data_IF_048595047920
#
_entry.id   IF_048595047920
#
_cell.length_a   1.000
_cell.length_b   1.000
_cell.length_c   1.000
_cell.angle_alpha   90.00
_cell.angle_beta   90.00
_cell.angle_gamma   90.00
#
_symmetry.space_group_name_H-M   'P 1'
#
loop_
_entity.id
_entity.type
_entity.pdbx_description
1 polymer ?
#
# COMPACT_ATOMS: atom_id res chain seq x y z
N UNK A 1 -54.61 -12.61 34.38
CA UNK A 1 -54.18 -11.82 32.84
C UNK A 1 -52.66 -12.17 32.26
N UNK A 2 -53.13 -12.39 31.29
CA UNK A 2 -52.12 -13.10 30.37
C UNK A 2 -51.72 -12.08 29.81
N UNK A 3 -50.11 -11.22 30.06
CA UNK A 3 -49.23 -10.53 29.43
C UNK A 3 -48.86 -11.09 28.17
N UNK A 4 -49.63 -11.22 27.46
CA UNK A 4 -49.01 -11.34 25.87
C UNK A 4 -47.48 -11.02 26.19
N UNK A 5 -46.48 -11.59 25.45
CA UNK A 5 -45.13 -11.38 25.07
C UNK A 5 -45.33 -10.59 23.83
N UNK A 6 -44.82 -8.85 24.39
CA UNK A 6 -44.52 -8.22 23.74
C UNK A 6 -43.52 -9.01 21.99
N UNK A 7 -43.89 -8.56 21.42
CA UNK A 7 -43.15 -9.11 19.72
C UNK A 7 -41.86 -8.24 19.38
N UNK A 8 -40.73 -8.67 19.28
CA UNK A 8 -39.62 -7.92 19.11
C UNK A 8 -39.38 -7.11 18.01
N UNK A 9 -39.37 -5.67 18.40
CA UNK A 9 -39.45 -4.73 17.05
C UNK A 9 -38.36 -5.30 16.00
N UNK A 10 -38.66 -5.42 14.22
CA UNK A 10 -37.92 -5.80 13.95
C UNK A 10 -36.27 -4.76 13.47
N UNK A 11 -36.64 -3.40 14.29
CA UNK A 11 -35.08 -2.20 14.37
C UNK A 11 -34.48 -3.51 15.70
N UNK A 12 -34.92 -3.54 16.69
CA UNK A 12 -34.22 -4.38 17.85
C UNK A 12 -33.54 -6.30 16.84
N UNK A 13 -34.55 -6.45 16.58
CA UNK A 13 -33.66 -7.91 15.58
C UNK A 13 -32.56 -7.68 14.81
N UNK A 14 -32.79 -6.60 14.00
CA UNK A 14 -32.20 -6.07 13.15
C UNK A 14 -30.61 -5.34 13.85
N UNK A 15 -30.74 -4.71 14.89
CA UNK A 15 -29.79 -4.30 15.62
C UNK A 15 -29.21 -5.53 16.11
N UNK A 16 -29.79 -6.62 16.45
CA UNK A 16 -29.37 -8.23 17.25
C UNK A 16 -28.34 -8.29 16.55
N UNK A 17 -28.72 -8.66 15.09
CA UNK A 17 -27.88 -9.42 13.86
C UNK A 17 -27.00 -8.55 13.75
N UNK A 18 -26.71 -7.28 13.48
CA UNK A 18 -25.89 -6.40 13.06
C UNK A 18 -24.53 -6.61 14.54
N UNK A 19 -25.17 -6.66 15.63
CA UNK A 19 -23.76 -6.84 16.56
C UNK A 19 -23.31 -7.92 16.51
N UNK A 20 -24.08 -9.07 16.08
CA UNK A 20 -23.52 -10.83 16.28
C UNK A 20 -22.59 -10.69 14.68
N UNK A 21 -23.23 -10.77 13.61
CA UNK A 21 -22.45 -10.95 12.58
C UNK A 21 -21.25 -10.12 12.47
N UNK A 22 -21.18 -8.39 13.07
CA UNK A 22 -19.98 -8.09 12.25
C UNK A 22 -18.17 -8.39 12.92
N UNK A 23 -18.96 -8.57 14.21
CA UNK A 23 -17.74 -9.48 15.05
C UNK A 23 -17.07 -10.41 14.11
N UNK A 24 -17.98 -11.62 13.99
CA UNK A 24 -17.93 -12.70 13.15
C UNK A 24 -17.15 -12.47 12.16
N UNK A 25 -17.63 -11.78 10.99
CA UNK A 25 -16.88 -11.29 9.58
C UNK A 25 -15.59 -10.30 10.04
N UNK A 26 -15.06 -9.77 11.07
CA UNK A 26 -14.20 -9.29 11.74
C UNK A 26 -13.34 -10.31 11.70
N UNK A 27 -13.45 -11.18 12.38
CA UNK A 27 -12.84 -12.82 12.98
C UNK A 27 -12.59 -13.58 11.56
N UNK A 28 -13.27 -13.48 11.10
CA UNK A 28 -12.96 -14.11 9.50
C UNK A 28 -12.14 -14.00 9.27
N UNK A 29 -12.29 -12.48 8.58
CA UNK A 29 -10.78 -11.95 8.16
C UNK A 29 -9.88 -11.89 8.72
N UNK A 30 -10.02 -12.26 10.04
CA UNK A 30 -8.60 -11.75 10.93
C UNK A 30 -7.76 -12.87 10.70
N UNK A 31 -8.42 -13.88 10.72
CA UNK A 31 -8.22 -15.58 11.41
C UNK A 31 -7.44 -16.00 9.83
N UNK A 32 -8.54 -15.26 8.90
CA UNK A 32 -8.07 -15.85 7.56
C UNK A 32 -6.21 -15.08 6.79
N UNK A 33 -6.55 -13.85 7.02
CA UNK A 33 -5.62 -13.36 7.13
C UNK A 33 -4.67 -12.78 7.66
N UNK A 34 -4.34 -13.56 9.01
CA UNK A 34 -3.67 -13.26 10.28
C UNK A 34 -3.29 -11.84 10.56
N UNK A 35 -3.97 -11.17 10.39
CA UNK A 35 -4.47 -9.81 10.53
C UNK A 35 -4.92 -9.46 11.72
N UNK A 36 -4.72 -8.82 12.94
CA UNK A 36 -5.98 -8.70 12.99
C UNK A 36 -6.32 -7.00 13.42
N UNK A 37 -5.09 -5.95 12.36
CA UNK A 37 -5.41 -4.78 12.43
C UNK A 37 -5.92 -5.04 11.07
N UNK A 38 -6.22 -6.04 10.31
CA UNK A 38 -6.45 -5.36 8.75
C UNK A 38 -7.56 -4.61 8.23
N UNK A 39 -8.42 -3.89 9.23
CA UNK A 39 -9.10 -2.78 9.15
C UNK A 39 -7.82 -1.29 9.29
N UNK A 40 -6.97 -1.25 10.06
CA UNK A 40 -6.25 -0.61 9.84
C UNK A 40 -5.54 0.37 8.67
N UNK A 41 -6.22 1.90 8.42
CA UNK A 41 -5.83 2.37 7.03
C UNK A 41 -4.18 2.97 7.63
N UNK A 42 -3.57 2.96 8.32
CA UNK A 42 -1.89 3.47 8.19
C UNK A 42 -0.67 2.73 7.89
N UNK A 43 -0.60 3.46 7.32
CA UNK A 43 1.54 2.92 6.92
C UNK A 43 2.05 3.40 7.24
N UNK A 44 3.09 2.51 8.24
CA UNK A 44 3.94 3.26 9.09
C UNK A 44 5.18 2.45 8.98
N UNK A 45 6.00 2.18 7.71
CA UNK A 45 7.54 1.10 7.67
C UNK A 45 8.23 2.46 7.47
N UNK A 46 9.45 2.10 8.21
CA UNK A 46 10.63 3.05 7.55
C UNK A 46 11.32 1.97 6.39
N UNK A 47 11.80 2.30 5.18
CA UNK A 47 12.79 1.97 4.63
C UNK A 47 14.22 1.87 5.30
N UNK A 48 15.07 0.33 4.58
CA UNK A 48 16.51 0.87 5.10
C UNK A 48 17.26 1.53 3.44
N UNK A 49 16.79 1.72 2.22
CA UNK A 49 17.00 1.77 1.17
C UNK A 49 15.92 2.67 0.59
N UNK A 50 15.61 3.73 -0.32
CA UNK A 50 15.15 4.53 -1.68
C UNK A 50 15.93 4.77 -2.58
N UNK A 51 15.46 4.02 -3.65
CA UNK A 51 15.98 4.77 -4.93
C UNK A 51 14.87 5.22 -5.85
N UNK A 52 15.07 6.10 -6.46
CA UNK A 52 14.22 7.16 -7.35
C UNK A 52 14.91 6.14 -9.04
N UNK A 53 14.64 5.65 -9.50
CA UNK A 53 14.67 5.46 -11.27
C UNK A 53 14.16 6.83 -12.14
N UNK A 54 15.05 7.61 -12.54
CA UNK A 54 14.31 8.64 -12.74
C UNK A 54 14.96 8.41 -14.60
N UNK A 55 14.08 8.15 -15.29
CA UNK A 55 14.72 8.20 -16.39
C UNK A 55 15.94 7.53 -17.38
N UNK A 56 15.95 6.28 -16.49
CA UNK A 56 17.53 5.60 -16.72
C UNK A 56 18.71 5.92 -15.94
N UNK A 57 18.34 6.20 -15.11
CA UNK A 57 18.86 7.08 -13.35
C UNK A 57 18.75 6.77 -12.10
N UNK A 58 19.71 5.98 -11.40
CA UNK A 58 19.45 5.51 -10.27
C UNK A 58 19.64 6.98 -9.43
N UNK A 59 19.02 7.56 -8.15
CA UNK A 59 19.18 8.23 -7.38
C UNK A 59 18.71 7.69 -6.28
N UNK A 60 19.65 7.65 -5.11
CA UNK A 60 19.79 6.97 -3.68
C UNK A 60 19.87 7.85 -2.79
N UNK A 61 18.33 7.62 -2.07
CA UNK A 61 18.33 8.85 -0.81
C UNK A 61 19.39 7.90 0.03
N UNK A 62 20.25 8.74 1.08
CA UNK A 62 20.67 7.93 2.44
C UNK A 62 20.08 7.82 3.16
N UNK A 63 20.30 6.80 4.07
CA UNK A 63 20.07 6.80 5.60
C UNK A 63 20.64 7.59 6.08
N UNK A 64 19.96 8.21 7.39
CA UNK A 64 20.60 9.13 8.20
C UNK A 64 20.38 10.47 7.74
N UNK A 65 20.03 11.05 6.59
CA UNK A 65 19.48 12.30 6.31
C UNK A 65 18.13 12.95 6.32
N UNK A 66 18.25 14.13 6.90
CA UNK A 66 16.96 15.06 6.90
C UNK A 66 15.82 14.25 5.56
N UNK A 67 16.62 14.80 4.93
CA UNK A 67 16.07 14.57 3.18
C UNK A 67 15.11 13.18 3.11
N UNK A 68 15.91 12.07 3.91
CA UNK A 68 15.72 10.63 3.60
C UNK A 68 14.50 10.55 4.76
N UNK A 69 14.26 10.86 5.98
CA UNK A 69 13.39 11.13 7.11
C UNK A 69 12.53 11.77 6.43
N UNK A 70 12.52 12.87 6.00
CA UNK A 70 11.19 14.10 5.47
C UNK A 70 10.56 12.58 4.11
N UNK A 71 11.07 12.28 3.54
CA UNK A 71 10.53 11.84 2.17
C UNK A 71 9.71 10.53 2.71
N UNK A 72 10.61 9.84 3.93
CA UNK A 72 9.99 8.28 4.23
C UNK A 72 8.64 8.63 5.08
N UNK A 73 8.47 9.63 5.90
CA UNK A 73 7.16 10.59 6.04
C UNK A 73 6.22 10.85 4.73
N UNK A 74 6.20 11.44 3.57
CA UNK A 74 5.92 11.57 2.29
C UNK A 74 5.15 10.34 1.96
N UNK A 75 5.81 9.39 1.56
CA UNK A 75 6.00 8.27 1.63
C UNK A 75 4.58 7.24 2.79
N UNK A 76 4.77 7.26 3.37
CA UNK A 76 3.95 6.65 4.31
C UNK A 76 2.29 7.80 4.44
N UNK A 77 2.60 8.45 4.47
CA UNK A 77 1.25 9.56 4.30
C UNK A 77 0.54 9.41 3.17
N UNK A 78 1.75 9.40 2.19
CA UNK A 78 0.85 8.87 0.59
C UNK A 78 0.52 7.09 0.75
N UNK A 79 1.28 6.11 0.89
CA UNK A 79 1.01 5.12 1.43
C UNK A 79 -0.24 4.36 2.46
N UNK A 80 -0.73 5.82 3.46
CA UNK A 80 -1.99 6.18 4.06
C UNK A 80 -3.38 5.98 3.58
N UNK A 81 -4.23 5.73 3.92
CA UNK A 81 -5.59 5.96 3.95
C UNK A 81 -6.46 4.48 3.15
N UNK A 82 -7.24 4.67 2.42
CA UNK A 82 -8.26 3.85 1.99
C UNK A 82 -7.18 3.23 0.61
N UNK A 83 -7.50 1.59 0.19
CA UNK A 83 -6.64 1.58 -0.63
C UNK A 83 -7.67 0.77 -1.18
N UNK A 84 -7.54 0.66 -2.88
CA UNK A 84 -8.11 -0.03 -3.95
C UNK A 84 -7.36 -1.29 -3.89
N UNK A 85 -7.89 -2.44 -3.80
CA UNK A 85 -6.69 -3.59 -3.99
C UNK A 85 -7.27 -4.03 -5.68
N UNK A 86 -6.11 -4.91 -6.25
CA UNK A 86 -6.47 -5.54 -7.67
C UNK A 86 -5.71 -6.20 -7.32
N UNK A 87 -5.75 -7.56 -8.46
CA UNK A 87 -5.11 -8.91 -8.61
C UNK A 87 -3.89 -8.73 -9.57
N UNK A 88 -3.51 -7.52 -10.05
CA UNK A 88 -2.26 -7.20 -10.70
C UNK A 88 -1.18 -7.59 -10.37
N UNK A 89 -0.34 -7.97 -10.75
CA UNK A 89 0.63 -8.19 -10.17
C UNK A 89 1.90 -7.64 -11.04
N UNK A 90 2.91 -7.46 -10.61
CA UNK A 90 4.01 -7.01 -11.66
C UNK A 90 4.88 -8.44 -11.94
N UNK A 91 4.95 -8.39 -13.32
CA UNK A 91 5.68 -9.10 -13.97
C UNK A 91 7.70 -9.06 -14.14
N UNK A 92 8.71 -9.79 -14.10
CA UNK A 92 9.96 -9.69 -13.88
C UNK A 92 10.04 -8.47 -14.76
N UNK A 93 9.65 -8.77 -16.23
CA UNK A 93 9.68 -7.89 -17.54
C UNK A 93 9.35 -6.76 -17.02
N UNK A 94 8.50 -6.37 -16.74
CA UNK A 94 7.96 -4.81 -16.22
C UNK A 94 8.32 -4.12 -14.96
N UNK A 95 9.51 -5.15 -14.15
CA UNK A 95 9.77 -4.53 -12.97
C UNK A 95 11.27 -3.85 -13.51
N UNK A 96 12.13 -4.87 -14.50
CA UNK A 96 13.14 -4.79 -15.33
C UNK A 96 12.85 -3.20 -16.05
N UNK A 97 11.92 -2.72 -16.55
CA UNK A 97 11.49 -1.61 -17.16
C UNK A 97 11.62 -0.78 -16.47
N UNK A 98 11.30 -0.64 -14.98
CA UNK A 98 10.67 0.60 -14.08
C UNK A 98 11.99 0.77 -13.79
N UNK A 99 13.25 0.01 -13.67
CA UNK A 99 14.58 0.24 -13.38
C UNK A 99 15.42 0.71 -14.58
N UNK A 100 14.72 0.13 -15.56
CA UNK A 100 15.62 0.89 -16.94
C UNK A 100 15.15 2.02 -17.86
N UNK A 101 14.12 1.76 -17.93
CA UNK A 101 13.24 2.57 -18.99
C UNK A 101 13.40 4.34 -19.04
N UNK A 102 14.36 5.31 -20.05
CA UNK A 102 14.47 6.33 -19.71
C UNK A 102 13.63 7.09 -20.35
N UNK A 103 12.09 6.84 -20.26
CA UNK A 103 11.05 7.50 -20.47
C UNK A 103 9.95 7.35 -19.09
N UNK A 104 10.68 6.79 -18.25
CA UNK A 104 9.68 6.36 -16.37
C UNK A 104 10.24 7.01 -15.64
N UNK A 105 9.28 7.64 -14.23
CA UNK A 105 10.20 7.50 -13.11
C UNK A 105 9.34 6.43 -12.52
N UNK A 106 10.23 5.75 -11.38
CA UNK A 106 9.55 4.50 -10.39
C UNK A 106 10.34 5.00 -9.13
N UNK A 107 9.83 5.03 -8.31
CA UNK A 107 10.77 4.73 -6.58
C UNK A 107 10.24 3.11 -6.02
N UNK A 108 11.31 3.08 -5.46
CA UNK A 108 11.41 1.87 -5.55
C UNK A 108 12.13 1.99 -3.45
N UNK A 109 11.26 1.54 -2.67
CA UNK A 109 11.61 1.03 -1.54
C UNK A 109 11.99 -0.19 -0.81
N UNK A 110 13.70 -0.31 -0.35
CA UNK A 110 14.01 -1.84 -0.17
C UNK A 110 13.37 -1.45 1.76
N UNK A 111 13.28 -2.77 1.99
CA UNK A 111 13.07 -3.15 3.67
C UNK A 111 13.95 -4.01 3.99
N UNK A 112 14.27 -3.85 5.59
CA UNK A 112 15.67 -4.98 5.69
C UNK A 112 14.60 -5.95 6.12
N UNK A 113 13.92 -5.98 6.88
CA UNK A 113 12.58 -6.98 7.12
C UNK A 113 11.24 -7.28 6.59
N UNK A 114 10.62 -8.40 6.19
CA UNK A 114 10.18 -8.35 5.48
C UNK A 114 8.30 -7.67 6.58
N UNK A 115 7.54 -7.22 5.75
CA UNK A 115 6.31 -6.45 6.55
C UNK A 115 4.93 -6.87 5.91
N UNK A 116 4.09 -6.22 6.71
CA UNK A 116 2.58 -6.48 6.06
C UNK A 116 2.02 -5.05 5.87
N UNK A 117 1.12 -4.78 4.31
CA UNK A 117 0.01 -3.73 4.76
C UNK A 117 -1.19 -4.37 4.86
N UNK A 118 -1.66 -3.58 5.89
CA UNK A 118 -3.43 -4.24 6.44
C UNK A 118 -4.20 -4.14 5.81
N UNK A 119 -4.59 -5.09 5.38
CA UNK A 119 -5.76 -5.22 4.25
C UNK A 119 -6.61 -6.62 4.57
N UNK A 120 -8.07 -7.03 4.90
CA UNK A 120 -8.83 -7.97 4.35
C UNK A 120 -7.86 -8.54 3.14
N UNK A 121 -6.80 -8.66 2.06
CA UNK A 121 -6.20 -9.69 1.49
C UNK A 121 -4.65 -9.78 2.11
N UNK A 122 -4.17 -11.60 1.37
CA UNK A 122 -3.08 -11.67 1.68
C UNK A 122 -1.77 -10.76 0.43
N UNK A 123 -2.32 -10.24 -0.06
CA UNK A 123 -1.27 -9.65 -1.42
C UNK A 123 0.27 -9.59 -0.88
N UNK A 124 -0.03 -8.50 0.19
CA UNK A 124 0.83 -8.04 0.66
C UNK A 124 1.18 -8.01 2.42
N UNK A 125 0.93 -9.43 2.53
CA UNK A 125 1.64 -10.13 3.90
C UNK A 125 3.07 -10.38 4.41
N UNK A 126 3.63 -10.16 3.49
CA UNK A 126 5.16 -10.42 3.81
C UNK A 126 6.02 -9.64 2.45
N UNK A 127 5.81 -8.78 2.19
CA UNK A 127 6.55 -8.01 1.74
C UNK A 127 7.88 -6.99 1.77
N UNK A 128 8.46 -7.00 1.23
CA UNK A 128 10.39 -5.89 1.25
C UNK A 128 10.85 -5.36 0.45
N UNK A 129 10.25 -5.12 -0.09
CA UNK A 129 10.12 -3.94 -1.45
C UNK A 129 8.98 -3.87 -1.84
N UNK A 130 8.71 -2.44 -2.09
CA UNK A 130 7.70 -1.20 -2.50
C UNK A 130 7.91 -0.53 -3.83
N UNK A 131 7.22 -0.79 -4.96
CA UNK A 131 7.81 -0.33 -6.13
C UNK A 131 6.42 0.59 -6.44
N UNK A 132 6.71 1.98 -6.67
CA UNK A 132 5.69 3.16 -6.67
C UNK A 132 5.79 3.81 -8.27
N UNK A 133 5.25 3.32 -9.37
CA UNK A 133 5.38 3.91 -10.83
C UNK A 133 4.72 5.58 -10.51
N UNK A 134 5.20 6.47 -11.02
CA UNK A 134 5.37 8.30 -10.47
C UNK A 134 4.94 8.72 -11.88
N UNK A 135 5.95 7.87 -12.86
CA UNK A 135 5.76 8.35 -14.41
C UNK A 135 5.74 6.90 -15.13
N UNK A 136 4.93 7.26 -16.33
CA UNK A 136 5.07 6.01 -17.35
C UNK A 136 3.63 4.90 -17.13
N UNK A 137 4.12 3.68 -17.83
CA UNK A 137 3.18 3.09 -17.22
C UNK A 137 2.56 2.44 -15.94
N UNK A 138 1.33 1.98 -15.61
CA UNK A 138 1.00 2.32 -14.25
C UNK A 138 0.66 3.51 -13.55
N UNK A 139 1.42 4.47 -13.66
CA UNK A 139 1.36 5.31 -13.03
C UNK A 139 0.38 6.66 -12.93
N UNK A 140 -1.04 6.58 -13.98
CA UNK A 140 -2.12 7.40 -14.01
C UNK A 140 -3.03 6.42 -13.32
N UNK A 141 -2.62 5.37 -12.61
CA UNK A 141 -3.51 4.16 -11.91
C UNK A 141 -3.66 4.50 -10.33
N UNK A 142 -2.34 5.50 -9.98
CA UNK A 142 -1.75 5.23 -8.62
C UNK A 142 -1.40 3.72 -8.35
N UNK A 143 -0.71 2.81 -9.15
CA UNK A 143 -0.79 1.24 -8.68
C UNK A 143 0.42 1.49 -7.49
N UNK A 144 0.09 0.64 -6.62
CA UNK A 144 1.83 0.31 -5.67
C UNK A 144 1.77 -1.01 -5.59
N UNK A 145 2.84 -1.80 -6.58
CA UNK A 145 3.62 -3.06 -6.38
C UNK A 145 4.19 -3.97 -5.35
N UNK A 146 4.38 -4.59 -4.89
CA UNK A 146 4.91 -5.40 -3.79
C UNK A 146 6.04 -6.17 -4.47
N UNK A 147 7.09 -6.55 -3.57
CA UNK A 147 8.03 -8.08 -3.83
C UNK A 147 8.13 -8.47 -2.80
N UNK A 148 8.74 -9.63 -2.60
CA UNK A 148 9.01 -10.84 -1.21
C UNK A 148 10.89 -11.13 -2.48
N UNK A 149 11.94 -10.80 -2.06
CA UNK A 149 12.48 -10.90 -2.49
C UNK A 149 12.64 -10.81 -3.85
N UNK A 150 13.04 -11.90 -4.82
CA UNK A 150 12.68 -11.83 -6.61
C UNK A 150 11.39 -12.26 -6.50
N UNK A 151 10.47 -12.50 -5.80
CA UNK A 151 9.05 -12.90 -6.16
C UNK A 151 8.40 -11.84 -6.20
N UNK A 152 7.65 -11.24 -7.08
CA UNK A 152 6.58 -10.40 -6.91
C UNK A 152 5.73 -10.91 -6.19
N UNK A 153 4.92 -9.87 -5.32
CA UNK A 153 3.74 -9.50 -4.52
C UNK A 153 2.12 -10.53 -6.00
N UNK A 154 1.36 -11.10 -5.55
CA UNK A 154 0.09 -11.67 -6.24
C UNK A 154 -0.91 -10.61 -6.65
N UNK A 155 -0.50 -9.39 -6.15
CA UNK A 155 -1.58 -8.32 -6.34
C UNK A 155 -0.70 -6.91 -6.41
N UNK A 156 -1.55 -6.24 -6.47
CA UNK A 156 -1.22 -4.33 -6.44
C UNK A 156 -2.56 -3.96 -5.57
N UNK A 157 -1.92 -2.62 -4.87
CA UNK A 157 -3.28 -1.58 -4.37
C UNK A 157 -3.05 -0.51 -4.86
N UNK A 158 -4.09 0.17 -4.87
CA UNK A 158 -4.19 1.81 -5.35
C UNK A 158 -4.22 2.79 -4.55
N UNK A 159 -3.67 3.81 -4.28
CA UNK A 159 -3.88 4.82 -3.00
C UNK A 159 -4.38 6.38 -4.18
N UNK A 160 -4.92 6.89 -3.53
CA UNK A 160 -5.89 7.56 -3.89
C UNK A 160 -4.67 8.69 -4.82
N UNK A 161 -3.39 9.32 -4.67
CA UNK A 161 -2.30 9.88 -5.73
C UNK A 161 -1.29 10.10 -4.78
N UNK A 162 -0.15 9.90 -6.19
CA UNK A 162 1.26 9.63 -5.53
C UNK A 162 1.62 11.01 -6.18
N UNK A 163 0.76 11.88 -6.63
CA UNK A 163 1.48 12.93 -7.07
C UNK A 163 1.92 14.09 -6.13
N UNK A 164 2.28 13.69 -4.65
CA UNK A 164 3.07 14.56 -3.91
C UNK A 164 4.54 14.31 -4.05
N UNK A 165 4.36 12.99 -4.02
CA UNK A 165 5.90 12.20 -4.24
C UNK A 165 6.88 12.79 -5.70
N UNK A 166 5.94 12.73 -6.38
CA UNK A 166 6.56 14.06 -7.83
C UNK A 166 6.93 15.00 -7.72
N UNK A 167 6.19 15.94 -6.77
CA UNK A 167 6.57 17.34 -6.85
C UNK A 167 7.71 17.36 -5.38
N UNK A 168 7.81 16.94 -4.94
CA UNK A 168 8.96 16.47 -3.43
C UNK A 168 10.18 16.46 -4.38
N UNK A 169 10.20 15.22 -5.29
CA UNK A 169 11.01 14.80 -6.22
C UNK A 169 11.30 16.18 -7.40
N UNK A 170 10.44 16.83 -7.68
CA UNK A 170 10.99 18.25 -8.28
C UNK A 170 11.80 19.09 -7.94
N UNK A 171 10.55 19.64 -6.47
CA UNK A 171 11.23 20.96 -5.89
C UNK A 171 12.63 20.26 -5.16
N UNK A 172 13.38 19.32 -4.72
CA UNK A 172 14.41 19.01 -4.20
C UNK A 172 15.06 18.52 -5.59
N UNK A 173 15.24 19.07 -6.96
CA UNK A 173 16.07 18.73 -7.97
C UNK A 173 16.44 16.95 -7.92
N UNK A 174 15.34 15.75 -7.04
CA UNK A 174 15.89 14.88 -7.46
C UNK A 174 15.69 13.77 -8.42
N UNK A 175 15.21 14.76 -9.28
CA UNK A 175 14.53 13.71 -10.80
C UNK A 175 14.50 15.08 -11.65
N UNK A 176 15.29 15.79 -12.44
CA UNK A 176 14.99 16.40 -13.73
C UNK A 176 13.95 15.96 -14.27
N UNK A 177 13.39 16.53 -15.02
CA UNK A 177 12.36 16.39 -16.28
C UNK A 177 13.01 16.51 -17.67
N UNK A 178 13.27 15.80 -18.51
CA UNK A 178 14.01 15.43 -19.44
C UNK A 178 14.19 16.52 -20.43
#
# INVERSE_FOLDING_TARGET
MNSEPASPSLLKMAGMAILVLVPIVYLVIALNTGDLIWISPVFNARPQAIVVHCFGEDIGLNEGTQRFDEFTDLVNQTLSGSKRWDSLSLSEATYQEYQSNPQWMTLELGYAEAFRVHSAYKFFSHINTIIIPLEGRHAITNAIFGRRGDLPAAGSFHVKTTAPLVEYLAVNGLCPQP
#
